data_IF_622928683147
#
_entry.id   IF_622928683147
#
_cell.length_a   1.000
_cell.length_b   1.000
_cell.length_c   1.000
_cell.angle_alpha   90.00
_cell.angle_beta   90.00
_cell.angle_gamma   90.00
#
_symmetry.space_group_name_H-M   'P 1'
#
loop_
_entity.id
_entity.type
_entity.pdbx_description
1 polymer ?
#
# COMPACT_ATOMS: atom_id res chain seq x y z
N UNK A 1 33.70 2.01 2.53
CA UNK A 1 32.75 2.52 1.31
C UNK A 1 31.62 3.84 1.45
N UNK A 2 32.20 5.04 1.35
CA UNK A 2 30.91 6.15 1.67
C UNK A 2 29.61 5.87 0.75
N UNK A 3 29.01 4.71 1.16
CA UNK A 3 27.53 4.95 0.44
C UNK A 3 26.23 6.12 0.37
N UNK A 4 26.63 7.07 -0.25
CA UNK A 4 26.32 8.25 -0.53
C UNK A 4 25.27 7.80 -1.98
N UNK A 5 24.24 7.75 -1.48
CA UNK A 5 22.62 7.61 -2.02
C UNK A 5 21.82 9.37 -2.02
N UNK A 6 22.05 9.94 -3.54
CA UNK A 6 21.38 11.30 -3.00
C UNK A 6 20.29 11.32 -3.24
N UNK A 7 19.42 10.23 -3.91
CA UNK A 7 18.04 10.04 -3.56
C UNK A 7 17.55 9.74 -2.40
N UNK A 8 17.81 9.05 -1.77
CA UNK A 8 17.99 8.10 -0.31
C UNK A 8 18.08 9.39 0.53
N UNK A 9 19.21 10.23 0.59
CA UNK A 9 19.45 11.27 1.36
C UNK A 9 18.53 12.55 0.84
N UNK A 10 17.72 12.46 0.23
CA UNK A 10 16.77 13.29 0.39
C UNK A 10 15.41 13.34 0.85
N UNK A 11 15.13 11.92 1.47
CA UNK A 11 13.92 11.49 2.05
C UNK A 11 13.60 12.04 2.90
N UNK A 12 13.21 12.73 3.46
CA UNK A 12 12.93 13.22 5.28
C UNK A 12 12.58 11.84 6.07
N UNK A 13 13.21 11.49 7.46
CA UNK A 13 12.69 10.54 7.96
C UNK A 13 11.78 9.91 8.23
N UNK A 14 11.42 8.65 8.48
CA UNK A 14 10.41 7.92 8.43
C UNK A 14 9.71 7.86 9.47
N UNK A 15 8.70 9.00 10.24
CA UNK A 15 7.72 9.37 11.00
C UNK A 15 7.83 7.93 12.32
N UNK A 16 7.45 6.41 11.60
CA UNK A 16 7.17 5.72 12.16
C UNK A 16 8.37 5.16 12.88
N UNK A 17 9.24 4.93 12.12
CA UNK A 17 10.73 4.92 12.65
C UNK A 17 11.22 5.52 13.95
N UNK A 18 10.77 6.62 14.00
CA UNK A 18 11.12 7.60 15.29
C UNK A 18 10.04 7.12 16.21
N UNK A 19 8.88 7.34 16.04
CA UNK A 19 8.02 6.74 17.12
C UNK A 19 8.37 5.42 17.82
N UNK A 20 8.62 4.28 16.98
CA UNK A 20 8.96 3.34 17.25
C UNK A 20 10.35 3.37 18.35
N UNK A 21 11.27 4.09 18.43
CA UNK A 21 12.68 4.42 19.08
C UNK A 21 11.92 4.73 20.38
N UNK A 22 11.28 6.07 20.24
CA UNK A 22 10.11 6.98 21.49
C UNK A 22 9.80 6.01 22.31
N UNK A 23 9.25 4.78 21.85
CA UNK A 23 8.56 3.93 22.42
C UNK A 23 9.21 3.04 22.94
N UNK A 24 10.47 2.21 22.53
CA UNK A 24 11.37 1.46 22.80
C UNK A 24 12.15 1.66 23.95
N UNK A 25 12.74 3.30 23.73
CA UNK A 25 12.86 3.83 25.28
C UNK A 25 12.15 4.08 26.22
N UNK A 26 10.56 4.59 25.97
CA UNK A 26 9.95 4.48 27.35
C UNK A 26 9.40 3.09 27.65
N UNK A 27 9.66 2.24 27.07
CA UNK A 27 9.32 0.70 28.05
C UNK A 27 10.94 0.43 28.58
N UNK A 28 11.54 0.80 28.02
CA UNK A 28 13.04 0.05 28.84
C UNK A 28 13.38 1.18 30.29
N UNK A 29 12.94 2.27 29.95
CA UNK A 29 12.45 3.21 31.34
C UNK A 29 11.22 2.47 32.50
N UNK A 30 10.44 1.24 32.18
CA UNK A 30 9.78 0.87 33.08
C UNK A 30 8.01 1.88 32.81
N UNK A 31 7.98 2.48 31.12
CA UNK A 31 6.10 3.33 31.27
C UNK A 31 5.74 2.38 30.70
N UNK A 32 4.58 2.61 31.64
CA UNK A 32 3.53 1.86 31.01
C UNK A 32 2.39 2.91 29.45
N UNK A 33 2.83 2.20 28.35
CA UNK A 33 2.57 3.12 27.29
C UNK A 33 1.07 2.51 26.24
N UNK A 34 0.35 3.69 26.60
CA UNK A 34 -0.98 2.95 25.79
C UNK A 34 -0.55 3.89 24.19
N UNK A 35 -0.30 2.98 23.44
CA UNK A 35 -0.38 3.17 21.67
C UNK A 35 -1.18 3.33 20.75
N UNK A 36 -1.38 4.16 20.49
CA UNK A 36 -2.68 4.66 19.04
C UNK A 36 -2.56 4.89 17.83
N UNK A 37 -0.90 4.71 17.85
CA UNK A 37 -0.21 5.28 16.51
C UNK A 37 -0.18 4.30 15.78
N UNK A 38 -0.72 3.19 15.69
CA UNK A 38 -0.59 2.12 14.81
C UNK A 38 -2.49 1.55 14.23
N UNK A 39 -2.73 1.77 13.21
CA UNK A 39 -4.13 1.09 13.02
C UNK A 39 -3.87 -0.34 12.97
N UNK A 40 -3.10 -0.93 13.41
CA UNK A 40 -3.24 -2.70 13.23
C UNK A 40 -5.15 -3.19 13.00
N UNK A 41 -5.30 -4.06 12.44
CA UNK A 41 -6.18 -4.77 12.85
C UNK A 41 -6.05 -5.46 14.57
N UNK A 42 -7.12 -5.12 15.23
CA UNK A 42 -6.63 -6.19 16.88
C UNK A 42 -7.32 -7.18 16.49
N UNK A 43 -8.35 -7.90 15.22
CA UNK A 43 -9.41 -9.31 15.19
C UNK A 43 -8.74 -9.80 14.27
N UNK A 44 -8.48 -10.94 14.66
CA UNK A 44 -8.16 -12.24 13.38
C UNK A 44 -8.70 -12.13 12.13
N UNK A 45 -8.27 -13.34 11.18
CA UNK A 45 -8.94 -13.20 9.75
C UNK A 45 -9.91 -13.67 9.67
N UNK A 46 -11.21 -14.07 9.10
CA UNK A 46 -12.62 -14.92 8.91
C UNK A 46 -11.70 -16.26 9.15
N UNK A 47 -12.50 -17.11 9.74
CA UNK A 47 -11.99 -19.04 9.28
C UNK A 47 -12.32 -19.13 8.18
N UNK A 48 -12.84 -18.45 7.18
CA UNK A 48 -13.27 -18.70 5.70
C UNK A 48 -12.12 -18.38 5.07
N UNK A 49 -11.89 -17.54 5.13
CA UNK A 49 -10.19 -17.30 4.69
C UNK A 49 -9.29 -17.87 4.74
N UNK A 50 -8.93 -18.01 6.10
CA UNK A 50 -7.93 -18.76 6.70
C UNK A 50 -7.82 -20.24 5.77
N UNK A 51 -9.16 -20.79 6.10
CA UNK A 51 -9.79 -22.14 5.55
C UNK A 51 -9.19 -22.19 3.86
N UNK A 52 -9.81 -21.21 3.14
CA UNK A 52 -9.28 -21.19 1.84
C UNK A 52 -7.86 -20.99 1.78
N UNK A 53 -7.32 -20.55 2.23
CA UNK A 53 -5.53 -20.42 2.13
C UNK A 53 -4.99 -21.77 2.21
N UNK A 54 -5.12 -21.95 3.40
CA UNK A 54 -4.66 -23.75 3.94
C UNK A 54 -4.86 -24.80 2.57
N UNK A 55 -6.48 -24.57 1.45
CA UNK A 55 -6.98 -25.20 1.01
C UNK A 55 -6.04 -25.23 -0.31
N UNK A 56 -5.85 -23.85 -0.07
CA UNK A 56 -4.85 -23.46 -1.56
C UNK A 56 -3.46 -23.51 -1.39
N UNK A 57 -2.84 -23.73 -0.45
CA UNK A 57 -1.77 -23.73 -0.05
C UNK A 57 -1.48 -25.00 -0.54
N UNK A 58 -1.73 -26.07 -0.35
CA UNK A 58 -1.88 -27.50 -0.33
C UNK A 58 -1.63 -28.31 -1.46
N UNK A 59 -2.23 -27.32 -2.58
CA UNK A 59 -2.64 -27.28 -3.91
C UNK A 59 -1.07 -27.55 -4.56
N UNK A 60 -0.48 -28.04 -5.02
CA UNK A 60 0.94 -27.87 -6.03
C UNK A 60 0.57 -26.71 -7.59
N UNK A 61 -0.47 -26.57 -8.23
CA UNK A 61 -0.36 -26.23 -8.89
C UNK A 61 -0.38 -24.61 -9.04
N UNK A 62 -0.99 -24.29 -7.43
CA UNK A 62 -0.67 -22.75 -6.95
C UNK A 62 0.58 -22.57 -6.78
N UNK A 63 1.70 -23.01 -6.76
CA UNK A 63 2.55 -22.82 -5.83
C UNK A 63 3.64 -22.62 -7.29
N UNK A 64 3.04 -21.18 -8.28
CA UNK A 64 3.86 -21.00 -9.54
C UNK A 64 3.83 -19.52 -9.52
N UNK A 65 4.73 -19.02 -10.04
CA UNK A 65 4.87 -17.70 -10.72
C UNK A 65 3.69 -16.99 -10.13
N UNK A 66 3.30 -15.66 -9.86
CA UNK A 66 2.00 -15.13 -9.67
C UNK A 66 1.96 -14.77 -11.52
N UNK A 67 0.96 -13.97 -11.99
CA UNK A 67 0.68 -13.32 -13.11
C UNK A 67 0.38 -11.76 -12.57
N UNK A 68 1.06 -11.47 -13.37
CA UNK A 68 1.21 -9.71 -13.53
C UNK A 68 0.05 -9.07 -13.42
N UNK A 69 -0.98 -8.99 -14.12
CA UNK A 69 -2.49 -8.57 -13.99
C UNK A 69 -2.87 -9.25 -12.74
N UNK A 70 -2.85 -10.24 -12.01
CA UNK A 70 -3.27 -10.88 -10.88
C UNK A 70 -4.23 -12.33 -12.03
N UNK A 71 -4.46 -13.02 -11.22
CA UNK A 71 -5.09 -14.36 -12.17
C UNK A 71 -6.70 -14.04 -12.30
N UNK A 72 -7.44 -14.83 -13.28
CA UNK A 72 -8.69 -14.49 -14.22
C UNK A 72 -9.72 -14.16 -13.02
N UNK A 73 -9.73 -15.17 -12.36
CA UNK A 73 -10.46 -15.16 -11.30
C UNK A 73 -10.52 -14.51 -9.97
N UNK A 74 -9.72 -13.71 -9.71
CA UNK A 74 -9.84 -12.68 -9.13
C UNK A 74 -10.04 -11.42 -9.39
N UNK A 75 -9.61 -11.30 -10.98
CA UNK A 75 -9.99 -10.11 -11.62
C UNK A 75 -11.45 -10.24 -11.82
N UNK A 76 -12.28 -11.11 -11.97
CA UNK A 76 -13.47 -11.16 -12.38
C UNK A 76 -14.04 -10.97 -11.07
N UNK A 77 -13.85 -11.68 -9.84
CA UNK A 77 -14.19 -11.58 -8.58
C UNK A 77 -14.43 -9.72 -8.06
N UNK A 78 -13.66 -9.02 -8.36
CA UNK A 78 -13.24 -7.93 -8.27
C UNK A 78 -14.51 -7.05 -9.05
N UNK A 79 -14.52 -7.60 -10.30
CA UNK A 79 -15.74 -6.98 -11.31
C UNK A 79 -16.74 -7.18 -10.35
N UNK A 80 -17.05 -8.43 -10.57
CA UNK A 80 -18.97 -8.91 -9.87
C UNK A 80 -18.85 -8.16 -8.54
N UNK A 81 -17.95 -7.75 -7.65
CA UNK A 81 -18.46 -7.29 -6.57
C UNK A 81 -18.20 -5.48 -6.47
N UNK A 82 -18.09 -5.04 -7.57
CA UNK A 82 -18.19 -3.18 -7.80
C UNK A 82 -19.39 -3.52 -8.62
N UNK A 83 -20.34 -4.66 -9.10
CA UNK A 83 -21.47 -4.19 -9.62
C UNK A 83 -22.39 -4.50 -8.80
N UNK A 84 -22.35 -5.83 -8.07
CA UNK A 84 -23.42 -5.92 -6.73
C UNK A 84 -23.28 -4.83 -6.02
N UNK A 85 -22.08 -4.25 -5.26
CA UNK A 85 -22.37 -3.10 -4.39
C UNK A 85 -22.52 -1.68 -5.09
N UNK A 86 -21.85 -1.22 -5.93
CA UNK A 86 -21.60 0.16 -6.25
C UNK A 86 -22.77 0.26 -7.85
N UNK A 87 -22.92 -1.26 -8.61
CA UNK A 87 -23.71 -0.91 -9.99
C UNK A 87 -22.84 -0.31 -11.03
N UNK A 88 -21.79 -1.00 -10.63
CA UNK A 88 -20.51 0.04 -11.77
C UNK A 88 -20.00 -1.59 -12.55
N UNK A 89 -20.15 -1.46 -13.73
CA UNK A 89 -20.09 -2.99 -14.49
C UNK A 89 -18.18 -2.66 -14.94
N UNK A 90 -17.41 -3.10 -14.76
CA UNK A 90 -16.31 -3.04 -15.22
C UNK A 90 -15.75 -4.51 -16.03
N UNK A 91 -14.73 -4.64 -17.09
CA UNK A 91 -14.60 -5.56 -17.89
C UNK A 91 -12.94 -6.18 -16.90
N UNK A 92 -12.99 -7.54 -16.14
CA UNK A 92 -11.72 -7.94 -16.00
C UNK A 92 -10.62 -8.09 -16.67
N UNK A 93 -10.24 -7.68 -18.02
CA UNK A 93 -9.18 -8.31 -18.23
C UNK A 93 -8.85 -6.90 -18.79
N UNK A 94 -9.46 -5.61 -19.05
CA UNK A 94 -8.78 -4.18 -19.35
C UNK A 94 -8.71 -3.38 -18.33
N UNK A 95 -9.68 -3.56 -17.06
CA UNK A 95 -10.08 -2.48 -16.23
C UNK A 95 -10.02 -2.79 -14.87
N UNK A 96 -9.58 -4.35 -14.42
CA UNK A 96 -8.70 -4.73 -13.24
C UNK A 96 -7.77 -5.01 -13.05
N UNK A 97 -6.51 -4.59 -12.25
CA UNK A 97 -5.39 -5.14 -11.69
C UNK A 97 -5.07 -5.60 -10.20
N UNK A 98 -4.54 -6.52 -9.92
CA UNK A 98 -4.22 -6.94 -8.42
C UNK A 98 -3.01 -6.41 -8.39
N UNK A 99 -2.98 -6.39 -7.48
CA UNK A 99 -1.55 -5.60 -6.76
C UNK A 99 -1.61 -6.14 -5.26
N UNK A 100 -0.04 -5.94 -4.91
CA UNK A 100 0.12 -6.29 -3.43
C UNK A 100 -0.51 -5.35 -2.55
N UNK A 101 -0.93 -5.55 -2.29
CA UNK A 101 -1.49 -4.09 -1.35
C UNK A 101 -2.12 -2.49 -2.32
N UNK A 102 -2.89 -1.99 -1.58
CA UNK A 102 -3.16 -0.73 -2.14
C UNK A 102 -1.79 0.40 -2.32
N UNK A 103 -0.73 0.38 -1.20
CA UNK A 103 0.42 1.52 -1.11
C UNK A 103 1.30 0.61 -2.73
N UNK A 104 1.08 -0.56 -3.44
CA UNK A 104 2.08 -0.52 -4.56
C UNK A 104 0.50 -0.24 -5.82
N UNK A 105 -0.34 -0.32 -5.30
CA UNK A 105 -1.14 -0.28 -6.62
C UNK A 105 -1.12 1.38 -6.40
N UNK A 106 -1.67 2.50 -5.78
CA UNK A 106 -0.76 3.69 -5.98
C UNK A 106 0.06 4.37 -6.51
N UNK A 107 1.58 3.76 -6.06
CA UNK A 107 3.19 4.07 -6.60
C UNK A 107 3.00 3.53 -7.96
N UNK A 108 2.16 2.90 -8.21
CA UNK A 108 2.46 2.14 -9.56
C UNK A 108 1.56 2.97 -10.49
N UNK A 109 0.30 3.57 -9.90
CA UNK A 109 -0.51 4.68 -11.09
C UNK A 109 0.08 5.92 -11.19
N UNK A 110 1.07 6.52 -9.89
CA UNK A 110 1.48 7.67 -9.96
C UNK A 110 2.68 7.34 -10.77
N UNK A 111 3.36 6.41 -10.92
CA UNK A 111 4.48 5.83 -12.05
C UNK A 111 3.91 6.19 -13.48
N UNK A 112 2.60 5.65 -13.58
CA UNK A 112 2.40 4.82 -14.69
C UNK A 112 1.56 6.53 -15.77
N UNK A 113 0.78 7.20 -15.06
CA UNK A 113 0.27 8.37 -15.55
C UNK A 113 1.19 10.10 -15.55
N UNK A 114 1.89 9.74 -14.36
CA UNK A 114 2.30 11.00 -14.22
C UNK A 114 4.07 11.49 -14.63
N UNK A 115 4.22 12.59 -15.49
CA UNK A 115 5.88 12.66 -16.04
C UNK A 115 6.05 14.08 -15.33
N UNK A 116 7.74 14.26 -15.70
CA UNK A 116 8.43 15.14 -14.88
C UNK A 116 7.73 16.50 -15.40
N UNK A 117 7.50 17.66 -14.40
CA UNK A 117 6.87 18.62 -14.48
C UNK A 117 4.89 18.87 -13.95
N UNK A 118 4.64 17.00 -13.91
CA UNK A 118 3.29 17.33 -13.55
C UNK A 118 2.85 17.93 -12.21
N UNK A 119 1.66 18.03 -11.50
CA UNK A 119 1.54 18.56 -10.16
C UNK A 119 0.36 17.34 -9.51
N UNK A 120 0.59 17.08 -8.88
CA UNK A 120 -0.50 16.24 -8.11
C UNK A 120 -1.28 16.97 -6.76
N UNK A 121 -2.25 16.85 -6.49
CA UNK A 121 -2.93 17.33 -5.25
C UNK A 121 -3.20 16.38 -4.32
N UNK A 122 -3.01 16.71 -3.20
CA UNK A 122 -2.54 15.47 -1.84
C UNK A 122 -3.38 15.88 -0.79
N UNK A 123 -4.59 15.61 -0.16
CA UNK A 123 -4.78 16.03 1.17
C UNK A 123 -3.89 15.51 2.56
N UNK A 124 -3.56 16.81 3.48
CA UNK A 124 -3.01 17.27 4.26
C UNK A 124 -4.26 17.30 5.76
N UNK A 125 -4.04 16.70 6.74
CA UNK A 125 -2.70 15.43 6.48
C UNK A 125 -3.24 14.42 5.61
N UNK A 126 -2.09 13.17 5.39
CA UNK A 126 -2.28 12.22 4.38
C UNK A 126 -1.25 11.04 4.80
N UNK A 127 -1.81 9.69 3.97
CA UNK A 127 -0.80 8.80 4.26
C UNK A 127 0.21 8.70 3.49
N UNK A 128 1.97 8.86 4.03
CA UNK A 128 3.47 9.00 3.22
C UNK A 128 3.02 8.53 1.85
N UNK A 129 2.56 7.53 1.51
CA UNK A 129 2.29 6.89 -0.18
C UNK A 129 1.52 7.96 -0.86
N UNK A 130 1.00 9.03 -0.48
CA UNK A 130 0.32 10.02 -1.06
C UNK A 130 1.10 11.20 -2.28
N UNK A 131 1.78 11.68 -0.58
CA UNK A 131 2.78 12.57 -1.46
C UNK A 131 4.03 11.82 -1.82
N UNK A 132 4.79 10.74 -1.19
CA UNK A 132 5.56 9.96 -1.63
C UNK A 132 6.05 9.41 -2.84
N UNK A 133 4.72 8.68 -3.22
CA UNK A 133 4.62 7.92 -4.63
C UNK A 133 4.81 8.60 -5.55
N UNK A 134 4.18 10.06 -5.41
CA UNK A 134 4.55 10.32 -7.11
C UNK A 134 5.97 11.35 -6.93
N UNK A 135 6.38 11.75 -5.28
CA UNK A 135 7.70 12.30 -5.55
C UNK A 135 9.02 11.70 -5.74
N UNK A 136 9.07 10.26 -5.38
CA UNK A 136 9.90 9.09 -5.51
C UNK A 136 9.88 8.69 -6.84
N UNK A 137 9.12 8.72 -7.16
CA UNK A 137 8.97 7.72 -9.01
C UNK A 137 8.88 9.17 -9.53
N UNK A 138 8.66 10.42 -9.71
CA UNK A 138 8.53 11.25 -10.30
C UNK A 138 9.38 12.56 -10.60
N UNK A 139 10.18 12.44 -9.43
CA UNK A 139 10.38 13.70 -9.14
C UNK A 139 9.70 15.08 -9.59
N UNK A 140 8.16 14.72 -8.95
CA UNK A 140 7.36 15.57 -9.27
C UNK A 140 6.83 16.12 -7.73
N UNK A 141 6.63 17.35 -7.87
CA UNK A 141 6.15 18.38 -6.81
C UNK A 141 4.85 18.16 -6.14
N UNK A 142 4.38 17.45 -5.16
CA UNK A 142 3.51 17.31 -4.56
C UNK A 142 2.69 18.59 -4.01
N UNK A 143 1.50 19.00 -4.07
CA UNK A 143 1.13 20.53 -3.92
C UNK A 143 0.30 19.81 -2.69
N UNK A 144 0.32 19.98 -1.58
CA UNK A 144 -0.58 19.93 -0.31
C UNK A 144 -1.61 20.95 -0.41
N UNK A 145 -2.68 20.27 -0.21
CA UNK A 145 -3.98 21.52 0.26
C UNK A 145 -4.78 21.20 2.00
N UNK A 146 -4.59 22.26 2.28
CA UNK A 146 -5.35 22.48 3.46
C UNK A 146 -6.67 22.73 3.06
N UNK A 147 -7.25 21.66 3.86
CA UNK A 147 -8.63 21.71 3.52
C UNK A 147 -9.37 21.67 4.90
#
# INVERSE_FOLDING_TARGET
MDSNFPRVNKLPPYVFDEIQKLKAAARKRGEDIIDFGMGNPDQSTPEEIVEKLRESVLKGPTHRYSQSKGIPRLRKAICDWYSRKYSVELDPETEAVVTMGSKEGLGHLALATLDQGDGVLVPNPSYPIHPYGSVSYTHLRAHETNV
#
